data_IF_907393624627
#
_entry.id   IF_907393624627
#
_cell.length_a   1.000
_cell.length_b   1.000
_cell.length_c   1.000
_cell.angle_alpha   90.00
_cell.angle_beta   90.00
_cell.angle_gamma   90.00
#
_symmetry.space_group_name_H-M   'P 1'
#
loop_
_entity.id
_entity.type
_entity.pdbx_description
1 polymer ?
#
# COMPACT_ATOMS: atom_id res chain seq x y z
N UNK A 1 23.79 0.60 4.10
CA UNK A 1 22.28 1.41 3.46
C UNK A 1 21.57 0.84 2.76
N UNK A 2 20.12 0.71 3.23
CA UNK A 2 19.43 0.19 2.54
C UNK A 2 19.35 0.20 1.07
N UNK A 3 19.03 -0.60 -0.02
CA UNK A 3 19.64 -0.09 -1.48
C UNK A 3 18.03 0.53 -1.97
N UNK A 4 17.16 1.15 -1.09
CA UNK A 4 15.19 1.38 -1.75
C UNK A 4 15.73 3.13 -1.05
N UNK A 5 16.61 3.19 -0.54
CA UNK A 5 16.73 4.87 0.09
C UNK A 5 16.72 5.69 -1.26
N UNK A 6 17.75 5.07 -2.10
CA UNK A 6 18.18 5.95 -3.48
C UNK A 6 16.94 6.20 -4.28
N UNK A 7 15.96 5.51 -4.28
CA UNK A 7 14.52 5.72 -5.00
C UNK A 7 13.56 6.80 -4.47
N UNK A 8 13.14 7.62 -5.73
CA UNK A 8 11.78 8.62 -5.17
C UNK A 8 10.74 7.72 -4.63
N UNK A 9 9.95 8.43 -3.74
CA UNK A 9 8.25 7.56 -3.12
C UNK A 9 7.78 6.77 -4.24
N UNK A 10 7.84 7.22 -5.30
CA UNK A 10 6.57 6.84 -6.37
C UNK A 10 7.08 5.50 -6.97
N UNK A 11 8.77 5.72 -6.96
CA UNK A 11 9.90 4.56 -7.53
C UNK A 11 9.33 3.35 -6.25
N UNK A 12 9.68 3.71 -5.16
CA UNK A 12 9.62 2.91 -3.99
C UNK A 12 8.45 2.35 -4.13
N UNK A 13 7.66 2.93 -3.83
CA UNK A 13 6.25 2.05 -4.45
C UNK A 13 5.70 1.25 -5.68
N UNK A 14 6.04 1.32 -6.59
CA UNK A 14 6.00 0.20 -7.86
C UNK A 14 7.19 -0.77 -7.21
N UNK A 15 8.81 -0.56 -6.65
CA UNK A 15 9.43 -1.35 -6.72
C UNK A 15 9.60 -2.25 -5.75
N UNK A 16 8.64 -1.72 -4.85
CA UNK A 16 7.96 -2.68 -3.73
C UNK A 16 6.49 -3.22 -4.25
N UNK A 17 5.69 -3.00 -4.96
CA UNK A 17 4.56 -3.83 -5.07
C UNK A 17 4.86 -4.77 -6.42
N UNK A 18 5.73 -4.33 -7.74
CA UNK A 18 6.43 -5.68 -7.99
C UNK A 18 6.71 -6.95 -7.09
N UNK A 19 7.67 -6.33 -6.09
CA UNK A 19 8.60 -7.63 -5.42
C UNK A 19 7.10 -8.12 -4.52
N UNK A 20 6.24 -7.45 -4.08
CA UNK A 20 5.14 -8.23 -3.61
C UNK A 20 4.58 -9.48 -4.92
N UNK A 21 4.24 -8.94 -5.28
CA UNK A 21 3.05 -9.34 -6.27
C UNK A 21 4.78 -10.68 -7.06
N UNK A 22 5.57 -10.37 -7.12
CA UNK A 22 6.09 -12.04 -7.68
C UNK A 22 6.53 -12.90 -6.44
N UNK A 23 6.65 -12.19 -5.63
CA UNK A 23 6.12 -13.86 -4.12
C UNK A 23 5.65 -14.50 -4.31
N UNK A 24 3.91 -13.49 -4.38
CA UNK A 24 2.97 -14.41 -4.65
C UNK A 24 2.58 -15.14 -5.97
N UNK A 25 3.15 -14.80 -7.30
CA UNK A 25 3.38 -15.87 -8.46
C UNK A 25 3.74 -16.62 -8.78
N UNK A 26 5.48 -16.77 -7.39
CA UNK A 26 6.29 -17.75 -7.59
C UNK A 26 5.72 -18.76 -6.33
N UNK A 27 4.64 -17.86 -5.87
CA UNK A 27 3.85 -19.25 -4.44
C UNK A 27 2.96 -20.04 -5.34
N UNK A 28 2.35 -19.72 -6.58
CA UNK A 28 1.10 -20.22 -7.10
C UNK A 28 -0.25 -19.99 -6.42
N UNK A 29 0.01 -18.91 -5.90
CA UNK A 29 -1.09 -18.46 -5.49
C UNK A 29 -2.52 -17.85 -6.29
N UNK A 30 -3.77 -18.13 -6.23
CA UNK A 30 -4.45 -17.84 -7.08
C UNK A 30 -4.64 -16.21 -7.32
N UNK A 31 -4.89 -15.79 -8.69
CA UNK A 31 -5.04 -14.46 -9.02
C UNK A 31 -5.63 -13.54 -8.71
N UNK A 32 -7.03 -13.63 -8.12
CA UNK A 32 -8.10 -13.13 -7.02
C UNK A 32 -7.04 -12.85 -6.00
N UNK A 33 -6.65 -13.92 -5.20
CA UNK A 33 -6.01 -13.49 -3.87
C UNK A 33 -4.88 -12.44 -4.39
N UNK A 34 -4.00 -12.86 -4.74
CA UNK A 34 -3.03 -12.09 -5.25
C UNK A 34 -3.16 -10.48 -5.60
N UNK A 35 -4.51 -10.38 -6.34
CA UNK A 35 -5.46 -9.12 -6.41
C UNK A 35 -5.63 -8.03 -5.16
N UNK A 36 -6.31 -9.39 -4.17
CA UNK A 36 -6.25 -8.63 -3.01
C UNK A 36 -5.57 -8.35 -2.10
N UNK A 37 -4.45 -9.04 -1.82
CA UNK A 37 -3.31 -8.82 -1.46
C UNK A 37 -2.58 -7.60 -1.77
N UNK A 38 -2.67 -7.19 -3.06
CA UNK A 38 -1.63 -6.36 -3.53
C UNK A 38 -2.33 -4.94 -3.26
N UNK A 39 -3.94 -4.92 -2.97
CA UNK A 39 -5.20 -4.08 -2.85
C UNK A 39 -4.70 -3.54 -1.28
N UNK A 40 -4.22 -4.73 -0.62
CA UNK A 40 -4.03 -4.58 1.08
C UNK A 40 -2.53 -4.16 0.99
N UNK A 41 -1.80 -4.88 0.23
CA UNK A 41 -0.35 -4.30 0.32
C UNK A 41 -0.31 -2.55 -0.19
N UNK A 42 -1.58 -1.37 -0.89
CA UNK A 42 -1.53 -0.74 -1.63
C UNK A 42 -2.23 0.51 -0.26
N UNK A 43 -2.90 0.04 0.58
CA UNK A 43 -3.21 0.39 1.55
C UNK A 43 -2.58 0.76 2.69
N UNK A 44 -1.64 -0.25 2.89
CA UNK A 44 -0.63 -0.43 3.72
C UNK A 44 0.49 0.69 3.50
N UNK A 45 0.70 0.67 2.53
CA UNK A 45 1.33 1.66 1.85
C UNK A 45 1.47 3.19 1.60
N UNK A 46 0.46 3.27 1.49
CA UNK A 46 -0.35 4.52 1.83
C UNK A 46 -0.23 4.87 2.79
N UNK A 47 -1.39 4.18 4.13
CA UNK A 47 -1.08 4.97 5.04
C UNK A 47 0.21 5.10 5.80
N UNK A 48 0.41 4.26 5.88
CA UNK A 48 2.38 4.29 6.46
C UNK A 48 3.41 5.41 5.42
N UNK A 49 3.12 5.90 4.65
CA UNK A 49 4.32 6.49 3.94
C UNK A 49 3.69 7.81 2.98
N UNK A 50 2.42 7.62 3.05
CA UNK A 50 2.16 8.64 1.92
C UNK A 50 0.56 9.69 2.74
N UNK A 51 0.13 9.11 3.76
CA UNK A 51 -0.94 9.96 4.09
C UNK A 51 -1.00 11.39 4.58
N UNK A 52 0.31 12.07 4.23
CA UNK A 52 0.07 13.44 3.53
C UNK A 52 -0.15 13.77 2.12
N UNK A 53 -0.35 13.03 1.33
CA UNK A 53 -1.43 13.05 0.38
C UNK A 53 -2.61 12.63 0.63
N UNK A 54 -3.65 12.31 1.09
CA UNK A 54 -4.50 11.68 1.46
C UNK A 54 -5.27 13.24 1.14
N UNK A 55 -6.24 13.03 -0.02
CA UNK A 55 -7.56 14.05 -0.42
C UNK A 55 -8.48 13.80 0.31
N UNK A 56 -8.80 14.48 0.97
CA UNK A 56 -10.13 14.11 1.79
C UNK A 56 -11.57 14.60 1.27
N UNK A 57 -11.44 14.81 0.10
CA UNK A 57 -12.39 14.85 -0.86
C UNK A 57 -12.91 13.38 -1.51
N UNK A 58 -11.84 12.31 -1.85
CA UNK A 58 -12.24 11.15 -2.21
C UNK A 58 -11.96 10.37 -1.03
N UNK A 59 -13.11 9.27 -1.46
CA UNK A 59 -12.94 7.77 -0.51
C UNK A 59 -11.98 7.24 -0.19
N UNK A 60 -11.21 6.78 0.79
CA UNK A 60 -10.51 5.89 0.75
C UNK A 60 -9.85 5.06 0.07
N UNK A 61 -10.14 4.45 -0.36
CA UNK A 61 -10.07 3.65 -2.07
C UNK A 61 -9.69 4.07 -2.79
N UNK A 62 -10.39 5.74 -3.18
CA UNK A 62 -10.31 6.67 -4.10
C UNK A 62 -9.14 7.19 -4.01
N UNK A 63 -8.49 7.43 -2.88
CA UNK A 63 -6.90 7.63 -2.85
C UNK A 63 -6.04 7.05 -3.03
N UNK A 64 -6.60 5.29 -3.21
CA UNK A 64 -5.32 4.69 -3.24
C UNK A 64 -5.21 4.46 -4.55
N UNK A 65 -6.62 4.44 -5.38
CA UNK A 65 -5.96 4.40 -6.67
C UNK A 65 -5.55 5.80 -7.27
N UNK A 66 -5.89 6.67 -6.68
CA UNK A 66 -4.96 7.87 -7.08
C UNK A 66 -3.71 7.94 -7.07
N UNK A 67 -2.57 7.36 -5.59
CA UNK A 67 -1.63 7.36 -5.35
C UNK A 67 -0.77 6.11 -6.66
N UNK A 68 -1.65 4.88 -6.79
CA UNK A 68 -1.31 3.97 -7.83
C UNK A 68 -1.10 4.10 -9.26
N UNK A 69 -2.27 5.43 -9.81
CA UNK A 69 -2.26 5.47 -11.06
C UNK A 69 -0.92 6.97 -11.29
N UNK A 70 -0.62 7.99 -10.24
CA UNK A 70 0.47 8.77 -10.03
C UNK A 70 1.17 7.96 -9.74
N UNK A 71 1.55 7.20 -9.54
CA UNK A 71 3.22 6.16 -9.74
C UNK A 71 3.49 6.05 -10.99
N UNK A 72 2.39 5.50 -11.99
CA UNK A 72 2.54 4.77 -13.06
C UNK A 72 2.67 5.83 -14.02
N UNK A 73 2.27 6.61 -13.74
CA UNK A 73 2.48 8.22 -14.81
C UNK A 73 3.17 9.03 -14.44
N UNK A 74 3.70 8.81 -13.56
CA UNK A 74 5.36 9.71 -13.52
C UNK A 74 6.45 9.87 -14.06
N UNK A 75 7.01 10.84 -14.28
CA UNK A 75 7.82 10.92 -14.99
C UNK A 75 9.45 9.82 -14.76
N UNK A 76 9.72 9.43 -13.70
CA UNK A 76 10.46 8.69 -12.75
C UNK A 76 10.08 7.27 -13.18
N UNK A 77 9.25 7.13 -13.87
CA UNK A 77 8.90 5.57 -14.17
C UNK A 77 9.45 4.52 -14.91
N UNK A 78 10.14 5.37 -15.98
CA UNK A 78 10.93 5.02 -16.69
C UNK A 78 12.37 4.71 -16.73
N UNK A 79 12.67 5.46 -15.50
CA UNK A 79 13.73 5.94 -14.78
C UNK A 79 14.28 4.38 -13.62
N UNK A 80 13.30 3.35 -13.27
CA UNK A 80 13.45 2.25 -12.40
C UNK A 80 14.13 1.36 -13.20
N UNK A 81 14.85 0.57 -12.49
CA UNK A 81 15.85 -0.45 -12.84
C UNK A 81 15.16 -1.52 -14.02
N UNK A 82 15.61 -2.00 -14.97
CA UNK A 82 15.40 -3.30 -15.53
C UNK A 82 14.99 -4.02 -15.06
N UNK A 83 16.00 -4.61 -13.61
CA UNK A 83 15.31 -5.91 -12.98
C UNK A 83 13.85 -5.84 -12.09
N UNK A 84 13.21 -4.66 -12.34
CA UNK A 84 11.89 -4.73 -11.53
C UNK A 84 11.17 -4.87 -13.28
N UNK A 85 10.38 -5.84 -12.88
CA UNK A 85 8.93 -5.95 -14.28
C UNK A 85 8.17 -5.05 -13.89
N UNK A 86 8.04 -3.79 -14.54
CA UNK A 86 6.96 -3.08 -14.52
C UNK A 86 5.97 -3.34 -15.67
N UNK A 87 6.36 -4.36 -16.53
CA UNK A 87 5.19 -5.07 -17.02
C UNK A 87 4.14 -5.64 -16.72
N UNK A 88 4.90 -6.34 -15.09
CA UNK A 88 3.58 -7.76 -13.95
C UNK A 88 3.62 -6.10 -13.51
N UNK A 89 3.43 -5.31 -13.33
CA UNK A 89 2.78 -4.04 -12.06
C UNK A 89 1.50 -3.62 -13.15
N UNK A 90 2.09 -2.96 -14.24
CA UNK A 90 0.61 -2.46 -15.48
C UNK A 90 -0.31 -3.40 -15.69
N UNK A 91 0.27 -4.87 -15.69
CA UNK A 91 -0.84 -6.27 -15.79
C UNK A 91 -1.55 -6.43 -14.49
N UNK A 92 -1.04 -6.21 -13.40
CA UNK A 92 -1.51 -6.46 -12.41
C UNK A 92 -2.36 -4.95 -11.91
N UNK A 93 -1.85 -3.82 -11.87
CA UNK A 93 -2.44 -2.54 -11.96
C UNK A 93 -3.90 -2.85 -12.49
N UNK A 94 -4.30 -3.21 -13.74
CA UNK A 94 -5.79 -3.14 -14.08
C UNK A 94 -6.77 -4.22 -13.32
N UNK A 95 -6.18 -4.86 -12.56
CA UNK A 95 -7.15 -6.16 -11.94
C UNK A 95 -7.55 -5.40 -10.32
N UNK A 96 -5.86 -4.69 -10.19
CA UNK A 96 -6.50 -3.77 -8.88
C UNK A 96 -7.34 -2.94 -8.63
N UNK A 97 -7.44 -1.97 -10.04
CA UNK A 97 -8.30 -0.67 -10.64
C UNK A 97 -9.90 -1.76 -10.71
N UNK A 98 -9.98 -3.13 -11.57
CA UNK A 98 -11.36 -3.20 -11.32
C UNK A 98 -11.77 -4.06 -10.00
N UNK A 99 -11.00 -4.35 -9.49
CA UNK A 99 -11.42 -4.89 -8.23
C UNK A 99 -11.87 -3.86 -6.91
N UNK A 100 -11.36 -2.83 -6.99
CA UNK A 100 -11.38 -1.60 -6.41
C UNK A 100 -13.42 -1.16 -7.07
N UNK A 101 -13.38 -0.47 -8.49
CA UNK A 101 -14.43 -0.01 -8.92
C UNK A 101 -15.37 -1.33 -8.32
N UNK A 102 -15.35 -3.00 -8.92
CA UNK A 102 -16.10 -3.77 -8.48
C UNK A 102 -17.15 -3.99 -7.92
N UNK A 103 -16.07 -3.62 -6.15
CA UNK A 103 -15.79 -4.00 -4.85
C UNK A 103 -16.14 -2.66 -4.03
N UNK A 104 -16.56 -2.04 -4.48
CA UNK A 104 -16.42 -0.65 -3.57
C UNK A 104 -17.05 -0.46 -1.95
N UNK A 105 -18.22 -1.35 -1.74
CA UNK A 105 -18.67 -1.09 -0.78
C UNK A 105 -17.25 -2.15 0.23
N UNK A 106 -16.48 -3.14 0.01
CA UNK A 106 -15.76 -4.28 0.47
C UNK A 106 -14.58 -3.19 0.64
N UNK A 107 -13.98 -2.96 -0.31
CA UNK A 107 -12.66 -2.26 -0.70
C UNK A 107 -12.78 -0.65 0.24
N UNK A 108 -13.52 -0.15 0.98
CA UNK A 108 -13.66 0.77 1.43
C UNK A 108 -13.89 0.57 2.78
N UNK A 109 -15.08 -0.40 3.19
CA UNK A 109 -14.19 -1.08 4.62
C UNK A 109 -13.21 -1.26 5.05
N UNK A 110 -12.64 -1.93 3.96
CA UNK A 110 -10.72 -2.61 4.38
C UNK A 110 -10.27 -1.21 4.22
N UNK A 111 -9.96 -0.41 3.57
CA UNK A 111 -9.25 0.82 4.03
C UNK A 111 -10.01 1.57 5.82
N UNK A 112 -11.30 1.96 5.95
CA UNK A 112 -11.18 1.95 6.95
C UNK A 112 -11.11 1.11 8.01
N UNK A 113 -11.10 0.16 8.31
CA UNK A 113 -10.76 -0.71 9.15
C UNK A 113 -8.97 -0.70 9.76
N UNK A 114 -8.25 -0.62 8.32
CA UNK A 114 -6.76 -0.39 8.24
C UNK A 114 -6.34 0.68 9.04
N UNK A 115 -6.97 1.69 8.30
CA UNK A 115 -6.80 2.86 9.16
C UNK A 115 -7.06 3.13 10.40
N UNK A 116 -8.04 2.75 10.93
CA UNK A 116 -8.63 2.39 12.69
C UNK A 116 -7.46 1.49 13.17
N UNK A 117 -6.78 0.37 12.84
CA UNK A 117 -5.79 -0.15 13.03
C UNK A 117 -4.55 0.55 13.66
N UNK A 118 -4.51 1.30 12.48
CA UNK A 118 -2.99 1.94 12.21
C UNK A 118 -3.12 3.45 13.27
N UNK A 119 -4.65 3.84 13.25
CA UNK A 119 -4.44 5.12 14.20
C UNK A 119 -4.90 4.51 15.82
N UNK A 120 -4.74 2.70 15.96
CA UNK A 120 -5.25 2.96 17.45
C UNK A 120 -3.26 1.84 17.96
N UNK A 121 -2.49 1.87 17.07
CA UNK A 121 -1.17 1.48 17.13
C UNK A 121 -0.62 2.32 18.34
N UNK A 122 -0.50 3.82 17.72
CA UNK A 122 0.06 5.45 18.88
C UNK A 122 -0.54 4.97 20.53
N UNK A 123 -2.16 4.89 20.36
CA UNK A 123 -2.83 4.71 21.57
C UNK A 123 -2.57 3.56 22.62
N UNK A 124 -1.93 2.26 22.23
CA UNK A 124 -1.43 1.24 22.62
C UNK A 124 -0.16 0.88 23.20
N UNK A 125 0.82 1.80 22.09
CA UNK A 125 2.28 2.22 22.69
C UNK A 125 2.43 2.86 23.90
N UNK A 126 1.08 4.16 24.12
CA UNK A 126 1.03 5.34 25.43
C UNK A 126 0.63 4.54 27.02
N UNK A 127 -0.54 3.52 26.22
CA UNK A 127 -1.24 2.53 27.37
C UNK A 127 0.25 1.68 28.15
N UNK A 128 1.11 1.55 27.01
CA UNK A 128 2.13 -0.17 27.92
C UNK A 128 3.32 1.37 28.65
N UNK A 129 3.38 2.87 28.40
CA UNK A 129 4.36 2.69 29.01
C UNK A 129 3.45 3.47 30.15
N UNK A 130 2.61 3.80 30.55
CA UNK A 130 1.71 4.64 31.34
C UNK A 130 1.37 3.58 32.67
N UNK A 131 0.79 2.44 31.98
CA UNK A 131 1.43 1.02 33.10
C UNK A 131 2.24 0.26 34.08
N UNK A 132 3.18 0.89 33.03
CA UNK A 132 4.91 0.40 33.69
C UNK A 132 5.14 1.43 34.70
N UNK A 133 4.84 2.80 34.65
CA UNK A 133 5.05 3.80 36.27
C UNK A 133 4.33 3.54 37.00
N UNK A 134 3.15 3.01 36.60
CA UNK A 134 2.19 2.80 38.49
C UNK A 134 2.71 1.02 39.10
N UNK A 135 3.07 0.45 38.51
CA UNK A 135 3.61 -0.74 39.08
C UNK A 135 4.88 -0.64 39.77
N UNK A 136 5.31 0.87 40.14
CA UNK A 136 6.92 0.76 40.68
C UNK A 136 6.61 1.98 42.25
N UNK A 137 4.90 1.74 42.60
CA UNK A 137 4.92 2.21 43.98
C UNK A 137 4.70 1.67 44.80
#
# INVERSE_FOLDING_TARGET
MNKLNRYLPDQKFLILLNRFILRYDESECNKEKIVKDAYLFCIGYFLKHQQDYENPSLKGSSNILAVLTSALLSPNFYTIPNTISLERVLYFYKFIVEYIIWNEYEVEKIFHDHKLILLQQPLNQVKKTTISYQSKI
#
